data_IF_802113403122
#
_entry.id   IF_802113403122
#
_cell.length_a   1.000
_cell.length_b   1.000
_cell.length_c   1.000
_cell.angle_alpha   90.00
_cell.angle_beta   90.00
_cell.angle_gamma   90.00
#
_symmetry.space_group_name_H-M   'P 1'
#
loop_
_entity.id
_entity.type
_entity.pdbx_description
1 polymer ?
#
# COMPACT_ATOMS: atom_id res chain seq x y z
N UNK A 1 -3.51 -5.80 -7.28
CA UNK A 1 -4.28 -6.34 -8.80
C UNK A 1 -6.23 -5.34 -8.21
N UNK A 2 -6.57 -5.54 -9.08
CA UNK A 2 -7.98 -5.34 -9.14
C UNK A 2 -8.85 -6.40 -8.41
N UNK A 3 -10.07 -5.55 -8.23
CA UNK A 3 -10.98 -6.61 -7.59
C UNK A 3 -11.51 -7.89 -9.15
N UNK A 4 -11.68 -7.50 -10.09
CA UNK A 4 -11.20 -8.44 -11.42
C UNK A 4 -9.94 -9.55 -11.28
N UNK A 5 -9.04 -9.33 -10.51
CA UNK A 5 -8.04 -10.86 -10.58
C UNK A 5 -8.15 -11.67 -9.54
N UNK A 6 -9.64 -11.62 -8.87
CA UNK A 6 -9.48 -12.75 -7.87
C UNK A 6 -9.83 -14.06 -8.81
N UNK A 7 -8.63 -14.28 -8.24
CA UNK A 7 -8.77 -16.25 -8.22
C UNK A 7 -9.00 -16.53 -6.77
N UNK A 8 -9.66 -16.46 -5.94
CA UNK A 8 -9.39 -17.34 -5.00
C UNK A 8 -8.04 -16.65 -3.85
N UNK A 9 -8.46 -15.62 -3.26
CA UNK A 9 -7.36 -15.09 -1.80
C UNK A 9 -8.78 -15.48 -0.99
N UNK A 10 -8.32 -16.59 -0.47
CA UNK A 10 -9.14 -17.44 0.52
C UNK A 10 -9.78 -16.24 1.98
N UNK A 11 -10.57 -16.04 2.04
CA UNK A 11 -11.42 -15.52 3.50
C UNK A 11 -10.90 -15.83 4.15
N UNK A 12 -9.90 -17.27 4.64
CA UNK A 12 -9.57 -18.36 5.13
C UNK A 12 -8.96 -17.64 6.55
N UNK A 13 -8.33 -16.31 6.31
CA UNK A 13 -8.35 -15.30 7.49
C UNK A 13 -9.32 -14.85 8.36
N UNK A 14 -10.80 -14.84 7.90
CA UNK A 14 -11.81 -14.36 8.60
C UNK A 14 -13.12 -15.36 9.25
N UNK A 15 -12.93 -16.95 8.67
CA UNK A 15 -14.11 -17.59 8.94
C UNK A 15 -13.34 -18.06 10.36
N UNK A 16 -14.26 -17.72 11.22
CA UNK A 16 -13.44 -18.20 12.61
C UNK A 16 -13.88 -19.87 12.68
N UNK A 17 -12.64 -20.23 12.52
CA UNK A 17 -12.31 -21.76 12.27
C UNK A 17 -12.44 -21.95 14.14
N UNK A 18 -13.44 -23.04 14.83
CA UNK A 18 -12.85 -22.80 16.23
C UNK A 18 -11.36 -23.60 16.66
N UNK A 19 -10.43 -22.67 17.24
CA UNK A 19 -9.64 -22.70 17.68
C UNK A 19 -8.48 -21.70 16.68
N UNK A 20 -8.87 -21.16 15.98
CA UNK A 20 -7.93 -19.95 15.50
C UNK A 20 -7.79 -18.48 16.17
N UNK A 21 -6.66 -18.26 16.37
CA UNK A 21 -6.15 -17.10 16.93
C UNK A 21 -6.85 -16.12 16.27
N UNK A 22 -7.88 -15.45 16.71
CA UNK A 22 -8.30 -13.76 15.88
C UNK A 22 -7.14 -13.03 15.61
N UNK A 23 -6.90 -12.57 14.79
CA UNK A 23 -5.10 -11.78 14.55
C UNK A 23 -5.52 -10.19 15.22
N UNK A 24 -4.97 -10.26 15.71
CA UNK A 24 -5.55 -8.52 16.98
C UNK A 24 -5.38 -7.56 15.42
N UNK A 25 -5.74 -6.28 16.15
CA UNK A 25 -5.92 -5.17 15.28
C UNK A 25 -4.63 -4.32 15.34
N UNK A 26 -3.91 -4.67 14.12
CA UNK A 26 -2.45 -4.36 14.19
C UNK A 26 -1.79 -4.27 13.04
N UNK A 27 -1.35 -3.45 12.50
CA UNK A 27 -0.45 -3.01 11.43
C UNK A 27 0.95 -4.62 11.16
N UNK A 28 1.09 -4.92 10.29
CA UNK A 28 2.00 -5.92 9.75
C UNK A 28 3.67 -4.97 9.65
N UNK A 29 4.01 -5.93 10.53
CA UNK A 29 6.04 -5.19 10.81
C UNK A 29 5.74 -5.23 9.02
N UNK A 30 7.12 -4.14 8.81
CA UNK A 30 7.41 -3.70 7.65
C UNK A 30 8.34 -4.91 6.88
N UNK A 31 8.88 -5.88 7.80
CA UNK A 31 9.59 -6.71 7.45
C UNK A 31 9.09 -7.60 6.29
N UNK A 32 7.55 -7.76 6.77
CA UNK A 32 6.41 -8.74 6.45
C UNK A 32 6.52 -8.75 4.85
N UNK A 33 6.49 -6.96 4.57
CA UNK A 33 6.77 -6.87 3.02
C UNK A 33 7.71 -7.62 2.30
N UNK A 34 8.47 -7.91 3.26
CA UNK A 34 9.67 -8.81 2.13
C UNK A 34 9.42 -9.94 1.48
N UNK A 35 8.91 -10.40 3.19
CA UNK A 35 9.09 -12.09 3.29
C UNK A 35 7.76 -12.93 3.47
N UNK A 36 6.82 -12.22 3.34
CA UNK A 36 5.24 -12.59 3.55
C UNK A 36 5.29 -13.12 1.80
N UNK A 37 4.58 -14.02 1.53
CA UNK A 37 4.84 -14.00 -0.33
C UNK A 37 3.49 -13.63 -0.85
N UNK A 38 2.06 -13.59 -0.20
CA UNK A 38 0.57 -13.09 -0.29
C UNK A 38 1.09 -11.45 -0.24
N UNK A 39 1.56 -11.16 0.77
CA UNK A 39 1.92 -9.30 0.54
C UNK A 39 3.20 -9.19 -0.47
N UNK A 40 3.88 -9.27 -0.46
CA UNK A 40 5.00 -9.67 -1.58
C UNK A 40 4.19 -9.30 -3.24
N UNK A 41 3.20 -10.74 -3.73
CA UNK A 41 2.61 -10.66 -4.58
C UNK A 41 1.16 -9.73 -4.88
N UNK A 42 1.01 -9.70 -3.85
CA UNK A 42 -0.39 -8.50 -3.59
C UNK A 42 0.38 -6.69 -4.06
N UNK A 43 1.34 -6.40 -3.64
CA UNK A 43 1.88 -5.58 -4.05
C UNK A 43 2.75 -5.28 -5.63
N UNK A 44 3.36 -6.46 -5.94
CA UNK A 44 3.90 -6.26 -7.13
C UNK A 44 2.56 -6.28 -8.15
N UNK A 45 1.64 -7.15 -8.01
CA UNK A 45 0.58 -7.12 -8.91
C UNK A 45 -0.51 -6.10 -8.59
N UNK A 46 -0.35 -5.15 -7.72
CA UNK A 46 -1.14 -4.17 -7.88
C UNK A 46 0.28 -2.82 -8.32
N UNK A 47 1.42 -2.49 -8.60
CA UNK A 47 2.21 -2.18 -9.05
C UNK A 47 2.25 -2.29 -10.74
N UNK A 48 1.99 -3.63 -10.96
CA UNK A 48 1.82 -3.94 -12.11
C UNK A 48 0.66 -3.65 -13.08
N UNK A 49 -0.79 -3.12 -12.18
CA UNK A 49 -1.54 -2.95 -12.96
C UNK A 49 -2.19 -1.29 -13.27
N UNK A 50 -0.96 -0.92 -12.29
CA UNK A 50 -0.57 0.58 -12.17
C UNK A 50 0.11 0.55 -13.68
N UNK A 51 1.17 0.13 -13.85
CA UNK A 51 1.96 0.14 -15.10
C UNK A 51 1.51 0.28 -16.37
N UNK A 52 0.25 -1.00 -16.06
CA UNK A 52 -0.29 -1.14 -17.42
C UNK A 52 -1.66 -0.01 -17.61
N UNK A 53 -2.29 0.53 -17.04
CA UNK A 53 -2.71 1.59 -16.79
C UNK A 53 -2.60 2.88 -16.95
N UNK A 54 -2.36 3.45 -18.58
CA UNK A 54 -1.98 4.66 -19.67
C UNK A 54 -2.56 6.00 -18.52
N UNK A 55 -3.37 6.11 -18.28
CA UNK A 55 -4.37 6.92 -17.57
C UNK A 55 -3.52 7.34 -16.47
N UNK A 56 -3.38 6.05 -15.21
CA UNK A 56 -3.27 6.42 -14.14
C UNK A 56 -1.77 6.55 -14.37
N UNK A 57 -0.77 5.73 -14.92
CA UNK A 57 0.58 6.49 -15.26
C UNK A 57 0.42 8.04 -15.43
N UNK A 58 0.33 8.75 -16.76
CA UNK A 58 -0.42 10.10 -17.18
C UNK A 58 -0.96 11.01 -15.91
N UNK A 59 -1.65 10.45 -15.02
CA UNK A 59 -2.37 11.26 -13.50
C UNK A 59 -0.95 11.42 -12.72
N UNK A 60 -0.43 10.37 -12.72
CA UNK A 60 0.82 10.18 -11.83
C UNK A 60 1.97 10.75 -11.67
N UNK A 61 2.07 11.29 -13.45
CA UNK A 61 3.10 12.27 -14.03
C UNK A 61 3.11 13.67 -13.42
N UNK A 62 1.53 14.02 -13.87
CA UNK A 62 1.32 15.36 -13.11
C UNK A 62 1.25 15.46 -11.95
N UNK A 63 0.72 14.41 -11.21
CA UNK A 63 0.95 14.39 -9.70
C UNK A 63 2.29 15.17 -9.05
N UNK A 64 3.17 14.11 -10.02
CA UNK A 64 4.41 14.49 -9.33
C UNK A 64 5.09 15.72 -9.83
N UNK A 65 4.91 16.12 -11.22
CA UNK A 65 5.11 17.63 -11.66
C UNK A 65 4.68 19.10 -10.75
N UNK A 66 3.33 18.37 -10.46
CA UNK A 66 2.29 19.85 -9.77
C UNK A 66 2.54 19.71 -7.95
N UNK A 67 2.55 18.49 -7.26
CA UNK A 67 3.07 18.30 -5.88
C UNK A 67 4.01 17.67 -5.30
N UNK A 68 5.09 17.85 -6.42
CA UNK A 68 6.84 17.66 -5.77
C UNK A 68 6.93 18.11 -4.91
N UNK A 69 6.83 19.81 -3.85
CA UNK A 69 7.75 20.33 -3.21
C UNK A 69 6.66 19.37 -1.86
N UNK A 70 5.43 19.37 -1.53
CA UNK A 70 4.25 18.61 -0.67
C UNK A 70 4.90 17.03 -0.18
N UNK A 71 5.47 16.37 -1.48
CA UNK A 71 5.65 15.20 -1.51
C UNK A 71 7.02 15.10 -1.17
N UNK A 72 7.73 16.17 -0.58
CA UNK A 72 9.39 16.35 -0.71
C UNK A 72 10.41 16.06 -1.91
N UNK A 73 9.90 16.11 -3.25
CA UNK A 73 10.41 15.87 -4.34
C UNK A 73 12.08 17.09 -4.78
N UNK A 74 12.81 17.63 -4.66
CA UNK A 74 13.61 18.78 -5.25
C UNK A 74 12.63 18.49 -7.07
N UNK A 75 12.95 19.52 -7.67
CA UNK A 75 13.28 19.75 -8.98
C UNK A 75 13.89 18.51 -9.67
N UNK A 76 14.92 18.77 -9.23
CA UNK A 76 15.85 17.60 -9.57
C UNK A 76 15.49 15.94 -9.57
N UNK A 77 14.84 15.63 -8.67
CA UNK A 77 14.31 14.23 -8.44
C UNK A 77 12.77 13.90 -8.95
N UNK A 78 11.99 14.97 -9.90
CA UNK A 78 10.70 14.55 -10.14
C UNK A 78 11.00 14.03 -10.93
N UNK A 79 11.98 13.98 -12.14
CA UNK A 79 12.13 12.75 -13.11
C UNK A 79 13.03 11.50 -12.62
N UNK A 80 13.37 11.29 -12.10
CA UNK A 80 14.00 10.22 -11.31
C UNK A 80 12.85 9.47 -10.60
N UNK A 81 12.19 10.16 -10.40
CA UNK A 81 10.23 9.25 -9.23
C UNK A 81 9.87 9.01 -10.36
N UNK A 82 9.32 9.76 -11.07
CA UNK A 82 8.34 8.99 -12.34
C UNK A 82 8.92 7.59 -13.28
N UNK A 83 10.60 7.82 -13.63
CA UNK A 83 11.28 6.99 -14.18
C UNK A 83 11.34 5.85 -13.16
N UNK A 84 11.77 6.07 -12.00
CA UNK A 84 11.63 4.89 -10.78
C UNK A 84 10.10 4.26 -10.74
N UNK A 85 8.96 4.82 -10.69
CA UNK A 85 7.77 4.15 -10.84
C UNK A 85 7.44 3.53 -12.01
N UNK A 86 8.00 4.24 -13.32
CA UNK A 86 7.85 3.12 -14.11
C UNK A 86 8.60 2.12 -14.63
N UNK A 87 9.41 2.20 -14.10
CA UNK A 87 10.87 1.15 -14.18
C UNK A 87 10.31 -0.30 -13.03
N UNK A 88 9.44 -0.11 -12.04
CA UNK A 88 9.31 -0.98 -11.07
C UNK A 88 10.50 -0.44 -9.89
N UNK A 89 11.23 0.36 -9.83
CA UNK A 89 12.59 0.70 -8.68
C UNK A 89 11.64 0.95 -7.52
N UNK A 90 10.04 1.40 -7.61
CA UNK A 90 9.63 1.34 -5.85
C UNK A 90 9.32 -0.26 -5.23
N UNK A 91 9.10 -0.74 -6.47
CA UNK A 91 8.53 -2.34 -5.92
C UNK A 91 10.06 -2.97 -5.57
N UNK A 92 10.96 -2.50 -6.03
CA UNK A 92 12.35 -3.09 -6.07
C UNK A 92 12.74 -2.83 -4.35
N UNK A 93 12.82 -1.56 -4.34
CA UNK A 93 13.22 -1.23 -2.96
C UNK A 93 12.62 -1.33 -1.79
N UNK A 94 11.23 -1.38 -2.10
CA UNK A 94 10.20 -2.08 -0.96
C UNK A 94 10.80 -3.61 -0.89
N UNK A 95 10.81 -4.32 -1.48
CA UNK A 95 11.18 -6.05 -1.25
C UNK A 95 12.67 -5.51 -1.39
N UNK A 96 13.47 -4.92 -1.25
CA UNK A 96 15.00 -4.94 -0.21
C UNK A 96 14.81 -4.22 0.89
N UNK A 97 13.86 -3.93 1.26
CA UNK A 97 13.45 -2.86 2.83
C UNK A 97 14.08 -1.42 2.82
N UNK A 98 13.52 -1.32 1.38
CA UNK A 98 13.94 0.18 0.85
C UNK A 98 12.97 0.88 1.17
N UNK A 99 12.14 2.47 1.97
CA UNK A 99 11.15 2.92 1.82
C UNK A 99 11.37 4.25 1.17
N UNK A 100 11.92 4.08 -0.14
CA UNK A 100 12.49 5.26 -1.26
C UNK A 100 10.70 5.73 -2.14
N UNK A 101 10.49 6.81 -2.51
CA UNK A 101 9.95 7.41 -3.00
C UNK A 101 10.74 7.50 -4.56
N UNK A 102 11.90 7.76 -4.70
CA UNK A 102 12.65 8.00 -5.85
C UNK A 102 14.00 7.08 -5.60
N UNK A 103 14.90 7.02 -6.72
CA UNK A 103 16.30 6.17 -6.42
C UNK A 103 16.91 7.22 -5.08
N UNK A 104 16.85 6.49 -4.24
CA UNK A 104 17.90 6.90 -3.17
C UNK A 104 17.63 8.00 -2.31
N UNK A 105 16.24 8.30 -2.43
CA UNK A 105 15.60 9.38 -2.16
C UNK A 105 14.28 8.99 -0.99
N UNK A 106 14.77 8.54 0.39
CA UNK A 106 13.48 7.80 1.53
C UNK A 106 12.48 8.73 1.28
N UNK A 107 11.21 8.22 1.76
CA UNK A 107 10.15 8.74 2.19
C UNK A 107 10.17 10.23 3.17
N UNK A 108 9.79 11.24 3.05
CA UNK A 108 10.08 12.23 3.03
C UNK A 108 9.34 12.30 4.75
N UNK A 109 9.05 11.71 5.18
CA UNK A 109 8.41 11.59 6.38
C UNK A 109 9.41 10.01 6.86
N UNK A 110 9.86 9.74 6.64
CA UNK A 110 10.61 8.46 7.29
C UNK A 110 9.84 7.16 7.94
N UNK A 111 8.43 7.40 6.58
CA UNK A 111 7.69 5.93 6.54
C UNK A 111 8.51 4.69 6.37
N UNK A 112 7.82 3.74 6.85
CA UNK A 112 7.98 2.14 6.63
C UNK A 112 6.78 1.45 6.66
N UNK A 113 6.37 0.48 5.65
CA UNK A 113 5.57 -0.69 6.23
C UNK A 113 4.43 0.09 5.76
N UNK A 114 3.31 -0.36 6.46
CA UNK A 114 1.85 -0.07 5.95
C UNK A 114 1.89 1.42 6.14
N UNK A 115 2.64 2.32 7.32
CA UNK A 115 2.21 3.66 7.09
C UNK A 115 2.90 4.10 5.85
N UNK A 116 3.91 3.69 4.87
CA UNK A 116 4.37 4.36 3.70
C UNK A 116 3.75 3.94 3.14
N UNK A 117 2.75 2.34 2.81
CA UNK A 117 2.04 2.03 1.35
C UNK A 117 0.32 2.85 1.62
N UNK A 118 0.31 3.24 3.13
CA UNK A 118 -1.27 4.32 3.35
C UNK A 118 -0.90 5.69 3.30
N UNK A 119 0.31 5.93 3.29
CA UNK A 119 0.91 7.79 2.94
C UNK A 119 0.17 8.12 2.03
N UNK A 120 -0.46 9.38 2.43
CA UNK A 120 -0.92 10.68 1.33
C UNK A 120 0.31 11.04 -0.01
N UNK A 121 1.37 10.79 0.18
CA UNK A 121 2.69 11.40 -0.49
C UNK A 121 2.42 9.84 -1.77
N UNK A 122 2.42 9.20 -1.24
CA UNK A 122 2.29 8.12 -2.23
C UNK A 122 0.88 7.60 -2.84
N UNK A 123 -0.49 7.77 -2.45
CA UNK A 123 -1.30 8.00 -3.17
C UNK A 123 -1.27 9.16 -3.57
N UNK A 124 -0.54 10.27 -4.05
CA UNK A 124 -0.57 11.51 -4.49
C UNK A 124 0.19 11.00 -5.94
N UNK A 125 0.85 9.77 -5.64
CA UNK A 125 2.63 9.84 -6.54
C UNK A 125 1.68 8.34 -7.46
N UNK A 126 1.25 7.61 -6.82
CA UNK A 126 0.50 6.30 -7.71
C UNK A 126 -1.12 6.47 -8.32
N UNK A 127 -1.94 7.62 -7.73
CA UNK A 127 -2.95 7.82 -7.66
C UNK A 127 -4.20 6.79 -6.86
N UNK A 128 -3.54 6.10 -6.31
CA UNK A 128 -3.99 4.86 -5.79
C UNK A 128 -4.55 5.16 -4.34
N UNK A 129 -5.58 4.71 -3.59
CA UNK A 129 -5.90 4.41 -2.46
C UNK A 129 -6.17 2.46 -2.07
N UNK A 130 -5.06 2.61 -1.64
CA UNK A 130 -4.28 1.07 -0.90
C UNK A 130 -5.21 0.67 0.33
N UNK A 131 -6.33 1.91 0.55
CA UNK A 131 -7.13 1.66 2.20
C UNK A 131 -8.68 1.23 1.31
N UNK A 132 -8.73 1.62 0.10
CA UNK A 132 -10.14 1.64 -0.44
C UNK A 132 -10.24 0.21 -1.02
N UNK A 133 -11.28 -0.03 -0.85
CA UNK A 133 -12.15 -1.30 -1.53
C UNK A 133 -13.04 -1.51 -3.02
N UNK A 134 -12.37 -0.12 -3.65
CA UNK A 134 -13.05 0.09 -4.53
C UNK A 134 -12.31 -0.14 -6.14
N UNK A 135 -10.77 0.48 -6.00
CA UNK A 135 -9.93 -0.01 -6.90
C UNK A 135 -9.16 -1.77 -6.95
N UNK A 136 -8.54 -2.33 -5.90
CA UNK A 136 -7.79 -2.67 -5.60
C UNK A 136 -8.56 -3.87 -4.45
N UNK A 137 -7.54 -4.68 -3.70
CA UNK A 137 -8.48 -5.19 -2.61
C UNK A 137 -7.72 -4.78 -1.30
N UNK A 138 -8.28 -4.01 -0.73
CA UNK A 138 -7.88 -3.43 0.62
C UNK A 138 -6.68 -3.93 1.08
N UNK A 139 -5.61 -3.03 1.68
CA UNK A 139 -4.85 -3.10 2.65
C UNK A 139 -5.04 -3.02 3.86
N UNK A 140 -6.38 -2.89 4.60
CA UNK A 140 -7.21 -2.83 5.92
C UNK A 140 -7.09 -4.36 6.15
N UNK A 141 -6.95 -5.16 5.59
CA UNK A 141 -6.52 -6.62 6.46
C UNK A 141 -5.25 -7.29 7.19
N UNK A 142 -4.18 -6.33 6.63
CA UNK A 142 -2.97 -6.42 6.95
C UNK A 142 -2.08 -4.91 7.67
N UNK A 143 -3.27 -3.98 7.23
CA UNK A 143 -2.86 -2.73 7.90
C UNK A 143 -4.16 -1.85 8.27
N UNK A 144 -4.60 -2.45 9.61
CA UNK A 144 -5.64 -2.06 10.04
C UNK A 144 -5.59 -0.89 10.73
N UNK A 145 -4.71 -0.63 11.54
CA UNK A 145 -4.28 1.19 12.11
C UNK A 145 -4.15 2.34 11.12
N UNK A 146 -2.81 1.55 9.72
CA UNK A 146 -2.92 2.70 9.53
C UNK A 146 -3.82 2.90 8.42
N UNK A 147 -4.45 2.13 8.09
CA UNK A 147 -5.93 2.19 6.92
C UNK A 147 -7.29 3.06 7.80
N UNK A 148 -7.12 2.97 9.33
CA UNK A 148 -8.37 3.75 10.41
C UNK A 148 -9.11 2.92 10.20
N UNK A 149 -9.24 1.56 10.52
CA UNK A 149 -10.27 0.71 11.12
C UNK A 149 -10.80 0.71 12.43
N UNK A 150 -11.75 1.07 12.47
CA UNK A 150 -12.33 1.47 13.68
C UNK A 150 -13.77 1.05 13.82
N UNK A 151 -14.08 -0.21 15.10
CA UNK A 151 -15.31 0.02 14.49
C UNK A 151 -15.65 -1.64 13.96
N UNK A 152 -14.92 -1.79 12.97
CA UNK A 152 -15.33 -3.16 12.27
C UNK A 152 -16.34 -2.80 10.64
N UNK A 153 -14.98 -1.94 10.23
CA UNK A 153 -15.52 -1.27 8.66
C UNK A 153 -15.35 -2.58 7.58
N UNK A 154 -16.18 -2.32 6.66
CA UNK A 154 -15.74 -3.18 5.39
C UNK A 154 -14.28 -3.44 5.44
N UNK A 155 -13.68 -4.76 5.35
CA UNK A 155 -12.37 -5.79 4.97
C UNK A 155 -11.65 -5.33 6.61
N UNK A 156 -12.02 -4.57 7.61
CA UNK A 156 -11.12 -4.25 8.55
C UNK A 156 -11.41 -5.67 9.57
N UNK A 157 -10.24 -6.09 9.98
CA UNK A 157 -10.27 -7.22 11.00
C UNK A 157 -11.03 -7.19 11.99
N UNK A 158 -12.16 -8.61 12.55
CA UNK A 158 -13.23 -7.93 13.60
C UNK A 158 -12.28 -8.19 14.55
N UNK A 159 -11.42 -8.22 14.59
CA UNK A 159 -10.76 -7.57 15.84
C UNK A 159 -10.92 -6.15 16.57
N UNK A 160 -10.79 -5.36 15.04
CA UNK A 160 -11.02 -3.99 15.54
C UNK A 160 -12.47 -3.22 15.51
N UNK A 161 -12.79 -3.80 16.00
CA UNK A 161 -14.56 -3.49 16.49
C UNK A 161 -14.54 -3.62 18.43
N UNK A 162 -13.80 -3.95 18.99
CA UNK A 162 -13.48 -4.11 20.40
C UNK A 162 -12.89 -2.82 21.20
N UNK A 163 -12.10 -2.04 20.06
CA UNK A 163 -11.14 -0.90 20.76
C UNK A 163 -12.57 0.68 21.37
N UNK A 164 -13.97 0.47 21.26
CA UNK A 164 -14.41 1.37 21.57
C UNK A 164 -14.82 1.23 23.20
N UNK A 165 -14.01 0.63 23.76
CA UNK A 165 -14.75 0.58 25.04
C UNK A 165 -13.65 1.15 26.20
N UNK A 166 -13.10 2.72 26.07
CA UNK A 166 -12.39 3.31 27.50
C UNK A 166 -12.97 4.78 27.00
#
# INVERSE_FOLDING_TARGET
>A
CPRKCDREFSLAAQIAVPGQVIPACVDVEPVRFQNDPELSLYITRSLEYFRSQQELMTGAFDMVRKENRRIGLSKKHKRAAYVNLVNGGLLNDTLQGKWNIAPGIPHPRQLVGCQFWTSWELMLLLGINFCSDEEFRSLRPYCPIACGCRGGGRECPASCSSVFST
#
